data_IF_842962121083
#
_entry.id   IF_842962121083
#
_cell.length_a   1.000
_cell.length_b   1.000
_cell.length_c   1.000
_cell.angle_alpha   90.00
_cell.angle_beta   90.00
_cell.angle_gamma   90.00
#
_symmetry.space_group_name_H-M   'P 1'
#
loop_
_entity.id
_entity.type
_entity.pdbx_description
1 polymer ?
#
# COMPACT_ATOMS: atom_id res chain seq x y z
N UNK A 1 -5.96 37.85 40.68
CA UNK A 1 -5.12 36.10 41.25
C UNK A 1 -5.78 35.19 40.23
N UNK A 2 -6.53 34.69 40.98
CA UNK A 2 -7.19 33.51 41.13
C UNK A 2 -6.98 32.78 39.57
N UNK A 3 -7.54 33.98 38.05
CA UNK A 3 -8.00 33.40 36.94
C UNK A 3 -6.83 33.71 36.02
N UNK A 4 -5.67 33.72 36.61
CA UNK A 4 -4.18 33.69 35.57
C UNK A 4 -3.32 32.56 36.72
N UNK A 5 -3.99 31.87 37.38
CA UNK A 5 -3.25 30.47 37.86
C UNK A 5 -4.27 29.46 37.62
N UNK A 6 -5.33 29.42 37.21
CA UNK A 6 -6.45 28.54 36.84
C UNK A 6 -6.12 28.63 34.92
N UNK A 7 -5.60 29.20 34.30
CA UNK A 7 -5.49 29.29 33.02
C UNK A 7 -4.00 28.60 32.85
N UNK A 8 -2.70 29.34 33.77
CA UNK A 8 -1.69 28.47 33.88
C UNK A 8 -1.99 26.81 33.99
N UNK A 9 -2.59 26.49 35.12
CA UNK A 9 -2.67 25.54 35.10
C UNK A 9 -3.86 24.31 34.47
N UNK A 10 -4.44 24.96 33.57
CA UNK A 10 -5.19 24.59 32.38
C UNK A 10 -4.25 24.08 31.28
N UNK A 11 -2.98 25.47 31.21
CA UNK A 11 -2.32 24.65 29.80
C UNK A 11 -1.50 23.66 30.47
N UNK A 12 -0.71 23.68 31.87
CA UNK A 12 -0.29 23.06 32.61
C UNK A 12 -0.87 21.41 31.75
N UNK A 13 -1.60 21.21 32.13
CA UNK A 13 -3.08 20.04 32.24
C UNK A 13 -2.53 19.50 30.11
N UNK A 14 -3.26 20.51 29.41
CA UNK A 14 -3.41 20.64 28.58
C UNK A 14 -2.24 20.03 27.54
N UNK A 15 -0.65 20.25 28.28
CA UNK A 15 0.86 20.17 27.70
C UNK A 15 1.15 18.57 28.20
N UNK A 16 0.52 18.03 29.27
CA UNK A 16 1.07 16.78 29.87
C UNK A 16 0.01 15.84 29.33
N UNK A 17 -0.57 16.38 29.12
CA UNK A 17 -2.41 15.66 28.30
C UNK A 17 -1.48 14.85 26.20
N UNK A 18 -0.81 16.03 26.19
CA UNK A 18 -0.09 15.98 24.67
C UNK A 18 0.97 15.17 24.85
N UNK A 19 1.87 15.55 25.86
CA UNK A 19 3.16 14.72 26.37
C UNK A 19 2.60 12.86 26.50
N UNK A 20 1.67 12.99 26.72
CA UNK A 20 1.44 11.48 27.39
C UNK A 20 0.75 10.96 26.13
N UNK A 21 0.28 11.53 25.11
CA UNK A 21 -0.40 10.45 24.00
C UNK A 21 0.66 10.49 23.05
N UNK A 22 1.55 11.49 22.92
CA UNK A 22 2.88 10.97 22.68
C UNK A 22 3.67 9.97 22.77
N UNK A 23 3.80 9.94 24.35
CA UNK A 23 4.58 8.84 24.40
C UNK A 23 3.77 7.53 24.67
N UNK A 24 2.57 7.68 24.91
CA UNK A 24 1.44 6.30 23.89
C UNK A 24 1.48 5.96 23.23
N UNK A 25 1.88 7.03 21.99
CA UNK A 25 2.08 6.59 20.35
C UNK A 25 3.61 6.29 20.29
N UNK A 26 4.74 6.68 20.83
CA UNK A 26 5.80 6.23 20.67
C UNK A 26 6.13 4.31 21.70
N UNK A 27 5.42 4.29 22.41
CA UNK A 27 5.02 3.14 23.39
C UNK A 27 4.60 2.02 22.97
N UNK A 28 3.29 2.45 22.04
CA UNK A 28 2.80 1.43 21.45
C UNK A 28 3.02 0.82 19.58
N UNK A 29 4.05 1.80 19.64
CA UNK A 29 5.44 1.82 18.21
C UNK A 29 6.07 0.63 18.64
N UNK A 30 6.99 1.19 19.73
CA UNK A 30 8.00 0.23 20.05
C UNK A 30 7.73 -1.29 20.59
N UNK A 31 6.51 -1.14 21.41
CA UNK A 31 5.78 -2.91 21.65
C UNK A 31 5.25 -3.10 20.49
N UNK A 32 4.57 -2.48 19.19
CA UNK A 32 4.28 -3.07 18.23
C UNK A 32 5.60 -3.85 17.21
N UNK A 33 6.76 -3.25 17.48
CA UNK A 33 7.92 -3.38 16.63
C UNK A 33 8.61 -4.66 17.81
N UNK A 34 8.51 -4.55 18.66
CA UNK A 34 8.72 -5.86 19.37
C UNK A 34 7.95 -6.85 19.81
N UNK A 35 6.33 -6.48 19.76
CA UNK A 35 5.47 -7.93 19.60
C UNK A 35 5.86 -8.38 18.36
N UNK A 36 5.77 -7.83 17.10
CA UNK A 36 6.39 -8.62 16.12
C UNK A 36 7.82 -9.67 15.58
N UNK A 37 9.18 -9.16 16.43
CA UNK A 37 9.68 -9.53 17.38
C UNK A 37 9.82 -10.97 18.10
N UNK A 38 8.47 -11.02 18.94
CA UNK A 38 8.83 -11.96 20.12
C UNK A 38 7.73 -12.63 19.04
N UNK A 39 6.68 -12.95 18.44
CA UNK A 39 6.07 -13.35 17.69
C UNK A 39 6.95 -14.48 16.94
N UNK A 40 8.09 -13.71 16.52
CA UNK A 40 8.81 -15.01 15.70
C UNK A 40 10.32 -15.83 16.69
N UNK A 41 10.43 -15.36 18.02
CA UNK A 41 10.81 -16.29 19.15
C UNK A 41 10.27 -17.07 19.72
N UNK A 42 8.76 -17.08 19.47
CA UNK A 42 8.10 -17.92 20.37
C UNK A 42 7.91 -19.73 19.59
N UNK A 43 8.20 -18.96 18.31
CA UNK A 43 8.62 -21.16 17.13
C UNK A 43 9.71 -21.56 17.52
N UNK A 44 10.83 -21.36 18.42
CA UNK A 44 11.68 -22.11 19.12
C UNK A 44 11.81 -22.62 20.59
N UNK A 45 10.97 -23.51 21.05
CA UNK A 45 11.49 -24.36 21.70
C UNK A 45 9.70 -25.24 21.87
N UNK A 46 10.29 -26.69 21.60
CA UNK A 46 9.44 -27.81 21.77
C UNK A 46 9.13 -28.70 22.83
N UNK A 47 7.57 -29.19 22.59
CA UNK A 47 7.29 -29.46 23.29
C UNK A 47 6.06 -29.14 24.14
N UNK A 48 5.70 -27.85 24.42
CA UNK A 48 4.48 -26.91 25.22
C UNK A 48 3.71 -26.04 24.09
N UNK A 49 4.38 -26.02 22.92
CA UNK A 49 3.31 -25.33 21.92
C UNK A 49 2.83 -26.37 20.80
N UNK A 50 3.24 -28.21 21.36
CA UNK A 50 2.30 -29.11 20.54
C UNK A 50 1.20 -29.80 21.34
N UNK A 51 1.45 -29.52 22.74
CA UNK A 51 0.34 -29.63 23.56
C UNK A 51 -0.83 -28.71 23.47
N UNK A 52 -0.37 -27.14 23.68
CA UNK A 52 -1.23 -26.70 22.99
C UNK A 52 -2.17 -26.13 21.74
N UNK A 53 -1.62 -26.58 20.65
CA UNK A 53 -2.03 -27.09 19.69
C UNK A 53 -2.94 -28.04 19.66
N UNK A 54 -3.02 -29.07 20.41
CA UNK A 54 -3.73 -30.50 20.58
C UNK A 54 -5.24 -29.90 21.27
N UNK A 55 -4.58 -29.40 22.28
CA UNK A 55 -5.59 -28.36 23.17
C UNK A 55 -7.05 -28.04 22.59
N UNK A 56 -6.11 -26.73 21.85
CA UNK A 56 -7.22 -26.35 20.63
C UNK A 56 -7.49 -26.99 19.44
N UNK A 57 -7.27 -27.53 18.96
CA UNK A 57 -7.97 -28.71 18.21
C UNK A 57 -8.94 -29.66 18.67
N UNK A 58 -8.69 -30.15 19.94
CA UNK A 58 -9.68 -30.27 20.43
C UNK A 58 -10.68 -29.80 21.30
N UNK A 59 -10.57 -28.47 21.80
CA UNK A 59 -11.57 -27.56 21.80
C UNK A 59 -12.78 -26.91 20.36
N UNK A 60 -11.62 -27.04 19.28
CA UNK A 60 -12.81 -26.93 18.19
C UNK A 60 -13.17 -28.05 17.19
N UNK A 61 -12.90 -29.80 17.94
CA UNK A 61 -13.38 -30.73 17.25
C UNK A 61 -14.65 -30.47 18.13
N UNK A 62 -14.47 -30.27 19.10
CA UNK A 62 -15.74 -30.32 20.39
C UNK A 62 -17.06 -29.65 19.90
N UNK A 63 -16.44 -28.28 19.15
CA UNK A 63 -17.47 -27.00 19.17
C UNK A 63 -17.95 -27.99 17.62
N UNK A 64 -17.51 -28.37 16.61
CA UNK A 64 -17.81 -28.46 15.67
C UNK A 64 -19.06 -29.62 15.88
N UNK A 65 -18.50 -30.31 16.65
CA UNK A 65 -19.21 -32.13 17.12
C UNK A 65 -20.72 -31.77 17.47
N UNK A 66 -20.73 -30.68 18.31
CA UNK A 66 -22.65 -30.56 18.65
C UNK A 66 -22.93 -29.84 17.55
N UNK A 67 -22.34 -29.07 16.68
CA UNK A 67 -23.30 -28.58 15.32
C UNK A 67 -23.68 -28.88 14.31
N UNK A 68 -23.09 -30.71 13.86
CA UNK A 68 -23.20 -31.93 13.13
C UNK A 68 -22.86 -33.20 13.54
N UNK A 69 -23.97 -33.89 14.05
CA UNK A 69 -24.26 -35.12 14.11
C UNK A 69 -23.67 -36.14 13.14
N UNK A 70 -22.53 -36.22 12.67
CA UNK A 70 -21.87 -37.13 11.67
C UNK A 70 -21.00 -37.45 12.39
N UNK A 71 -20.86 -38.85 12.20
CA UNK A 71 -19.48 -39.55 12.95
C UNK A 71 -18.26 -40.05 12.13
N UNK A 72 -17.13 -40.12 12.35
CA UNK A 72 -16.27 -40.85 11.54
C UNK A 72 -16.33 -40.49 9.80
N UNK A 73 -14.74 -39.69 10.07
CA UNK A 73 -13.33 -39.56 9.03
C UNK A 73 -12.14 -39.74 9.87
N UNK A 74 -11.00 -40.48 9.72
CA UNK A 74 -10.16 -40.70 10.89
C UNK A 74 -9.22 -40.18 9.05
N UNK A 75 -8.64 -39.06 9.38
CA UNK A 75 -7.46 -38.77 8.61
C UNK A 75 -5.74 -39.82 8.64
N UNK A 76 -5.08 -40.55 7.30
CA UNK A 76 -4.17 -41.07 7.90
C UNK A 76 -2.99 -39.71 8.17
N UNK A 77 -2.16 -40.37 9.27
CA UNK A 77 -0.73 -39.88 9.74
C UNK A 77 -0.13 -40.31 8.65
N UNK A 78 0.48 -39.77 7.79
CA UNK A 78 2.08 -39.78 7.20
C UNK A 78 3.44 -39.20 7.95
N UNK A 79 4.74 -40.26 7.74
CA UNK A 79 5.51 -40.16 8.94
C UNK A 79 6.19 -38.86 8.56
N UNK A 80 6.75 -38.19 9.55
CA UNK A 80 7.71 -36.97 9.53
C UNK A 80 9.04 -37.69 8.96
N UNK A 81 9.53 -36.68 7.56
CA UNK A 81 10.61 -36.31 7.43
C UNK A 81 10.95 -35.26 7.98
N UNK A 82 12.39 -35.33 8.51
CA UNK A 82 13.04 -33.91 8.96
C UNK A 82 13.78 -32.90 7.75
N UNK A 83 12.47 -31.86 7.74
CA UNK A 83 12.76 -30.73 7.17
C UNK A 83 13.90 -30.33 8.19
N UNK A 84 15.33 -29.81 7.63
CA UNK A 84 15.59 -28.82 7.89
C UNK A 84 15.59 -27.57 7.79
N UNK A 85 15.04 -26.72 8.71
CA UNK A 85 14.53 -25.00 8.47
C UNK A 85 15.85 -24.39 8.46
N UNK A 86 16.02 -24.29 7.31
CA UNK A 86 16.80 -22.74 6.56
C UNK A 86 15.93 -21.72 7.46
N UNK A 87 17.23 -20.55 8.45
CA UNK A 87 16.87 -19.96 8.80
C UNK A 87 16.05 -18.59 7.84
N UNK A 88 15.33 -18.19 7.03
CA UNK A 88 14.60 -17.84 6.66
C UNK A 88 14.55 -16.40 7.36
N UNK A 89 15.27 -15.54 7.44
CA UNK A 89 15.32 -13.76 7.25
C UNK A 89 13.68 -13.71 6.83
N UNK A 90 13.14 -13.56 8.24
CA UNK A 90 12.45 -12.65 7.78
C UNK A 90 11.76 -11.29 6.77
N UNK A 91 12.23 -11.21 5.98
CA UNK A 91 11.73 -10.05 5.42
C UNK A 91 10.55 -10.25 4.89
N UNK A 92 9.46 -9.19 5.01
CA UNK A 92 8.01 -8.99 4.83
C UNK A 92 7.76 -7.58 3.46
N UNK A 93 7.09 -8.33 2.55
CA UNK A 93 6.89 -7.47 1.07
C UNK A 93 5.12 -7.73 1.42
N UNK A 94 4.58 -6.18 1.48
CA UNK A 94 2.85 -6.49 1.37
C UNK A 94 2.44 -5.16 0.55
N UNK A 95 1.54 -5.37 -0.34
CA UNK A 95 0.86 -4.24 -1.04
C UNK A 95 -0.33 -4.35 -0.82
N UNK A 96 -1.24 -3.09 -0.39
CA UNK A 96 -2.62 -3.00 -0.08
C UNK A 96 -3.05 -2.31 -1.26
N UNK A 97 -3.91 -2.86 -2.25
CA UNK A 97 -4.47 -1.92 -3.22
C UNK A 97 -6.06 -1.42 -2.47
N UNK A 98 -6.22 -0.34 -2.19
CA UNK A 98 -7.46 -0.30 -1.37
C UNK A 98 -8.79 -0.03 -2.48
N UNK A 99 -9.79 -0.17 -1.97
CA UNK A 99 -11.35 -0.47 -2.29
C UNK A 99 -11.61 1.09 -2.12
N UNK A 100 -11.01 2.03 -2.42
CA UNK A 100 -11.71 4.22 -2.50
C UNK A 100 -12.97 4.39 -3.31
N UNK A 101 -13.09 3.23 -3.88
CA UNK A 101 -13.99 3.97 -5.02
C UNK A 101 -13.44 4.31 -6.79
N UNK A 102 -13.67 5.34 -7.28
CA UNK A 102 -13.06 5.83 -8.21
C UNK A 102 -12.10 6.45 -7.90
N UNK A 103 -10.92 6.20 -8.01
CA UNK A 103 -9.37 6.73 -7.76
C UNK A 103 -8.94 5.75 -6.88
N UNK A 104 -6.99 6.24 -6.47
CA UNK A 104 -6.24 5.23 -6.46
C UNK A 104 -6.07 5.59 -4.92
N UNK A 105 -5.76 4.29 -4.31
CA UNK A 105 -5.03 4.32 -2.84
C UNK A 105 -4.09 3.08 -2.29
N UNK A 106 -2.69 3.00 -2.42
CA UNK A 106 -1.86 1.77 -2.03
C UNK A 106 -1.17 2.27 -1.12
N UNK A 107 -0.96 1.19 -0.08
CA UNK A 107 0.02 1.33 1.07
C UNK A 107 1.04 -0.05 0.67
N UNK A 108 2.18 0.41 0.95
CA UNK A 108 3.16 -0.45 0.67
C UNK A 108 4.24 -0.91 1.79
N UNK A 109 4.10 -1.90 2.57
CA UNK A 109 4.75 -2.30 3.74
C UNK A 109 6.25 -3.12 3.07
N UNK A 110 7.23 -2.68 3.46
CA UNK A 110 8.40 -3.58 3.54
C UNK A 110 9.66 -3.68 4.87
N UNK A 111 9.56 -4.94 5.64
CA UNK A 111 10.17 -4.50 6.81
C UNK A 111 10.11 -3.77 7.90
N UNK A 112 8.74 -3.10 7.42
CA UNK A 112 7.92 -2.15 8.68
C UNK A 112 8.60 -0.99 8.50
N UNK A 113 9.19 -0.24 7.15
CA UNK A 113 8.95 0.85 6.53
C UNK A 113 7.59 1.29 5.65
N UNK A 114 7.06 1.93 5.64
CA UNK A 114 5.76 2.07 5.12
C UNK A 114 5.45 3.39 4.24
N UNK A 115 5.07 3.11 3.01
CA UNK A 115 5.17 3.99 2.07
C UNK A 115 3.41 4.27 1.44
N UNK A 116 2.81 4.84 1.36
CA UNK A 116 1.89 5.41 1.30
C UNK A 116 1.22 6.31 -0.29
N UNK A 117 1.14 5.44 -1.41
CA UNK A 117 1.05 6.33 -2.59
C UNK A 117 -0.40 6.33 -3.30
N UNK A 118 -0.72 7.88 -3.13
CA UNK A 118 -2.08 8.36 -3.38
C UNK A 118 -3.02 8.12 -2.59
N UNK A 119 -3.95 8.58 -2.30
CA UNK A 119 -5.30 8.86 -1.14
C UNK A 119 -6.61 8.66 -1.46
N UNK A 120 -7.17 8.58 -3.05
CA UNK A 120 -8.52 7.94 -3.23
C UNK A 120 -8.94 9.67 -3.44
N UNK A 121 -10.20 9.10 -3.85
CA UNK A 121 -11.02 10.92 -3.55
C UNK A 121 -11.08 11.31 -1.88
N UNK A 122 -11.51 12.61 -2.09
CA UNK A 122 -11.03 13.50 -0.58
C UNK A 122 -12.40 13.06 0.10
N UNK A 123 -13.30 12.20 0.13
CA UNK A 123 -14.08 11.23 0.89
C UNK A 123 -12.98 10.28 1.79
N UNK A 124 -11.98 9.81 1.12
CA UNK A 124 -11.26 8.84 1.59
C UNK A 124 -10.34 9.20 3.05
N UNK A 125 -10.55 10.76 2.77
CA UNK A 125 -9.42 11.34 4.25
C UNK A 125 -9.59 10.51 5.32
N UNK A 126 -11.38 10.58 5.81
CA UNK A 126 -11.78 9.52 7.11
C UNK A 126 -11.17 7.90 7.23
N UNK A 127 -11.55 7.28 5.59
CA UNK A 127 -10.68 6.00 5.93
C UNK A 127 -9.21 6.00 6.25
N UNK A 128 -8.24 6.57 5.44
CA UNK A 128 -7.01 6.40 5.06
C UNK A 128 -6.78 7.13 6.94
N UNK A 129 -7.54 7.97 7.66
CA UNK A 129 -6.86 8.47 9.07
C UNK A 129 -7.26 6.98 9.96
N UNK A 130 -8.96 6.56 9.89
CA UNK A 130 -8.93 5.65 10.54
C UNK A 130 -8.04 4.04 10.71
N UNK A 131 -7.58 3.55 9.22
CA UNK A 131 -6.89 2.59 8.85
C UNK A 131 -5.67 2.72 9.27
N UNK A 132 -5.06 3.98 9.38
CA UNK A 132 -3.36 3.92 10.25
C UNK A 132 -4.07 3.91 11.48
N UNK A 133 -4.45 4.82 12.17
CA UNK A 133 -4.69 4.50 13.33
C UNK A 133 -5.10 2.99 14.02
N UNK A 134 -5.90 2.47 13.35
CA UNK A 134 -6.31 1.04 13.36
C UNK A 134 -5.32 0.21 13.88
N UNK A 135 -3.97 0.34 12.84
CA UNK A 135 -3.18 -0.33 12.20
C UNK A 135 -1.88 0.21 13.23
N UNK A 136 -1.84 0.95 13.58
CA UNK A 136 -1.02 1.57 14.71
C UNK A 136 0.03 2.51 13.75
N UNK A 137 -0.21 2.71 12.52
CA UNK A 137 0.57 3.45 11.45
C UNK A 137 0.92 4.97 11.99
N UNK A 138 1.35 5.07 12.69
CA UNK A 138 2.15 6.61 13.05
C UNK A 138 3.48 7.17 12.15
N UNK A 139 3.76 6.63 11.29
CA UNK A 139 4.49 7.24 10.27
C UNK A 139 4.53 6.44 9.38
N UNK A 140 4.39 7.32 8.27
CA UNK A 140 4.94 6.87 6.92
C UNK A 140 6.53 7.18 6.47
N UNK A 141 7.26 6.18 6.11
CA UNK A 141 8.76 6.51 5.13
C UNK A 141 8.83 7.61 4.17
N UNK A 142 7.68 6.88 3.13
CA UNK A 142 7.66 7.76 2.14
C UNK A 142 5.92 8.23 2.18
N UNK A 143 5.45 9.16 1.11
CA UNK A 143 4.58 9.62 0.52
C UNK A 143 4.34 9.87 -0.67
N UNK A 144 3.22 9.21 -1.65
CA UNK A 144 3.77 9.50 -3.06
C UNK A 144 2.51 9.99 -3.51
N UNK A 145 2.33 11.40 -3.61
CA UNK A 145 1.17 11.88 -4.70
C UNK A 145 1.73 11.65 -6.02
N UNK A 146 0.66 10.40 -6.76
CA UNK A 146 1.59 10.36 -8.59
C UNK A 146 1.48 11.67 -9.24
N UNK A 147 0.02 12.01 -9.18
CA UNK A 147 -0.40 13.42 -9.90
C UNK A 147 -1.47 14.14 -8.73
N UNK A 148 -2.21 15.17 -9.49
CA UNK A 148 -2.65 15.96 -8.50
C UNK A 148 -4.45 16.02 -8.64
N UNK A 149 -4.96 15.42 -9.47
CA UNK A 149 -6.27 14.91 -9.35
C UNK A 149 -6.99 14.62 -8.12
N UNK A 150 -8.15 14.82 -8.13
CA UNK A 150 -8.68 14.55 -6.23
C UNK A 150 -8.67 13.38 -6.32
N UNK A 151 -8.42 12.59 -7.21
CA UNK A 151 -9.20 10.96 -6.99
C UNK A 151 -8.11 10.23 -6.28
N UNK A 152 -6.51 10.97 -6.21
CA UNK A 152 -5.46 10.52 -6.17
C UNK A 152 -4.70 11.64 -4.76
N UNK A 153 -5.08 12.51 -5.07
CA UNK A 153 -4.79 13.60 -3.63
C UNK A 153 -5.64 13.79 -2.56
N UNK A 154 -6.87 13.34 -2.82
CA UNK A 154 -7.82 13.50 -2.01
C UNK A 154 -7.77 13.37 -0.78
N UNK A 155 -7.17 11.89 -0.49
CA UNK A 155 -7.16 11.96 1.01
C UNK A 155 -6.09 11.66 1.45
N UNK A 156 -4.45 12.10 1.16
CA UNK A 156 -3.69 11.71 1.54
C UNK A 156 -3.63 13.08 2.78
N UNK A 157 -4.74 14.24 2.85
CA UNK A 157 -4.61 15.19 3.80
C UNK A 157 -4.63 13.98 5.63
N UNK A 158 -5.56 13.13 5.30
CA UNK A 158 -6.26 12.37 6.11
C UNK A 158 -5.19 11.72 6.69
N UNK A 159 -4.18 10.85 6.17
CA UNK A 159 -3.34 10.37 6.03
C UNK A 159 -2.50 10.85 6.92
N UNK A 160 -2.06 12.42 6.39
CA UNK A 160 -1.07 13.56 6.89
C UNK A 160 -1.43 13.75 8.39
N UNK A 161 -3.28 14.01 8.79
CA UNK A 161 -3.35 14.24 10.17
C UNK A 161 -3.07 13.55 11.40
N UNK A 162 -3.07 12.20 10.73
CA UNK A 162 -2.91 10.92 12.09
C UNK A 162 -1.22 10.82 11.91
N UNK A 163 -0.51 10.17 10.82
CA UNK A 163 1.12 9.99 10.76
C UNK A 163 1.95 10.83 10.19
N UNK A 164 3.05 11.17 10.69
CA UNK A 164 3.83 11.48 10.45
C UNK A 164 4.37 11.25 9.24
N UNK A 165 5.40 11.86 8.64
CA UNK A 165 5.86 11.43 7.06
C UNK A 165 7.10 11.64 7.18
N UNK A 166 8.07 11.17 6.21
CA UNK A 166 9.51 11.16 6.31
C UNK A 166 9.94 11.94 5.01
N UNK A 167 9.38 11.39 3.94
CA UNK A 167 9.44 12.65 2.95
C UNK A 167 8.09 12.19 1.71
N UNK A 168 7.75 13.34 1.35
CA UNK A 168 6.71 13.82 0.43
C UNK A 168 7.21 13.40 -0.96
N UNK A 169 6.53 12.68 -2.36
CA UNK A 169 6.69 13.10 -3.28
C UNK A 169 5.58 13.33 -3.89
N UNK A 170 5.74 14.43 -4.89
CA UNK A 170 4.60 14.91 -6.26
C UNK A 170 5.34 15.49 -7.26
N UNK A 171 5.04 15.35 -8.62
CA UNK A 171 5.19 15.64 -9.57
C UNK A 171 6.01 17.16 -9.76
N UNK A 172 4.98 18.07 -8.80
CA UNK A 172 4.12 19.62 -8.92
C UNK A 172 4.40 19.70 -7.18
N UNK A 173 4.38 20.93 -7.25
CA UNK A 173 4.77 21.69 -5.81
C UNK A 173 3.44 23.18 -4.96
N UNK A 174 2.55 23.08 -6.94
CA UNK A 174 1.26 24.28 -6.53
C UNK A 174 0.60 23.71 -7.70
N UNK A 175 -0.53 23.32 -7.31
CA UNK A 175 -1.60 23.00 -8.08
C UNK A 175 -3.19 24.06 -7.57
N UNK A 176 -4.14 24.17 -8.01
CA UNK A 176 -5.30 25.20 -8.21
C UNK A 176 -6.54 24.00 -7.84
N UNK A 177 -6.30 23.13 -6.76
CA UNK A 177 -7.49 22.31 -6.21
C UNK A 177 -7.67 22.49 -5.20
N UNK A 178 -8.50 22.12 -4.12
CA UNK A 178 -8.97 22.57 -2.51
C UNK A 178 -8.37 20.81 -2.02
N UNK A 179 -7.95 19.55 -2.68
CA UNK A 179 -7.21 18.24 -2.40
C UNK A 179 -5.87 18.41 -2.38
N UNK A 180 -5.45 19.12 -3.59
CA UNK A 180 -3.98 19.57 -3.74
C UNK A 180 -3.41 20.88 -2.17
N UNK A 181 -4.29 21.45 -2.19
CA UNK A 181 -4.23 22.94 -1.21
C UNK A 181 -4.37 21.98 0.38
N UNK A 182 -4.80 21.16 0.55
CA UNK A 182 -4.84 20.47 1.77
C UNK A 182 -3.83 19.85 1.53
N UNK A 183 -3.39 18.72 1.01
CA UNK A 183 -2.16 18.28 1.08
C UNK A 183 -1.00 18.87 1.58
N UNK A 184 -0.53 20.37 0.67
CA UNK A 184 0.48 20.34 1.05
C UNK A 184 0.60 21.54 2.21
N UNK A 185 -1.17 21.73 2.79
CA UNK A 185 -1.25 22.55 3.85
C UNK A 185 -0.80 21.93 5.44
N UNK A 186 -1.52 20.17 5.38
CA UNK A 186 -0.50 19.25 6.24
C UNK A 186 0.85 19.08 6.30
N UNK A 187 1.53 18.64 4.90
CA UNK A 187 2.87 18.81 4.80
C UNK A 187 3.60 19.73 5.85
N UNK A 188 3.13 21.06 5.44
CA UNK A 188 3.65 22.15 6.30
C UNK A 188 3.24 22.09 7.87
N UNK A 189 2.29 21.48 8.42
CA UNK A 189 2.03 21.16 9.33
C UNK A 189 3.14 20.39 10.29
N UNK A 190 3.46 19.43 9.98
CA UNK A 190 4.83 18.71 9.92
C UNK A 190 5.88 19.30 8.95
N UNK A 191 6.61 20.40 9.01
CA UNK A 191 8.14 21.24 8.35
C UNK A 191 8.40 20.43 7.06
N UNK A 192 7.44 19.85 6.60
CA UNK A 192 7.74 18.63 5.05
C UNK A 192 7.28 19.84 4.56
N UNK A 193 7.99 19.46 3.30
CA UNK A 193 7.60 20.32 1.53
C UNK A 193 7.91 19.04 0.24
N UNK A 194 6.79 19.42 -0.50
CA UNK A 194 7.46 18.09 -1.72
C UNK A 194 8.28 17.97 -2.16
N UNK A 195 9.15 17.02 -2.48
CA UNK A 195 10.10 17.05 -2.76
C UNK A 195 9.64 16.06 -4.59
N UNK A 196 10.03 16.94 -5.73
CA UNK A 196 9.63 16.55 -6.81
C UNK A 196 11.13 15.78 -7.47
N UNK A 197 10.40 14.88 -7.92
CA UNK A 197 11.64 13.16 -8.10
C UNK A 197 12.58 13.37 -9.64
N UNK A 198 13.43 12.84 -10.09
CA UNK A 198 13.37 13.25 -11.17
C UNK A 198 13.57 11.89 -11.67
N UNK A 199 13.39 11.17 -13.06
CA UNK A 199 13.24 10.00 -13.14
C UNK A 199 14.57 9.55 -13.27
N UNK A 200 14.61 8.06 -13.16
CA UNK A 200 15.87 7.56 -12.37
C UNK A 200 16.51 7.20 -11.31
N UNK A 201 16.23 8.20 -10.53
CA UNK A 201 16.26 8.05 -8.77
C UNK A 201 15.67 6.73 -8.62
N UNK A 202 16.54 6.29 -7.63
CA UNK A 202 15.67 5.00 -6.39
C UNK A 202 15.55 5.54 -5.02
N UNK A 203 15.30 4.98 -4.05
CA UNK A 203 15.45 4.83 -3.19
C UNK A 203 15.00 3.23 -2.10
N UNK A 204 15.09 3.28 -0.84
CA UNK A 204 14.95 1.72 -0.40
C UNK A 204 13.79 2.22 0.39
N UNK A 205 12.63 0.98 0.38
CA UNK A 205 11.84 0.72 1.40
C UNK A 205 12.27 -0.24 2.18
N UNK A 206 12.36 -0.09 3.43
CA UNK A 206 12.93 -1.64 3.81
C UNK A 206 14.01 -2.39 2.80
N UNK A 207 14.16 -3.76 2.67
CA UNK A 207 14.80 -4.06 1.81
C UNK A 207 14.13 -4.39 0.23
N UNK A 208 13.68 -3.24 0.05
CA UNK A 208 12.83 -3.61 -1.69
C UNK A 208 13.67 -1.86 -2.09
N UNK A 209 13.95 -2.26 -3.45
CA UNK A 209 14.07 -0.89 -3.73
C UNK A 209 13.33 -0.15 -5.13
N UNK A 210 13.38 0.71 -4.77
CA UNK A 210 12.40 1.77 -5.59
C UNK A 210 12.48 2.79 -6.51
N UNK A 211 12.48 2.39 -7.55
CA UNK A 211 12.82 3.23 -8.88
C UNK A 211 11.79 3.69 -9.16
N UNK A 212 12.04 5.46 -9.51
CA UNK A 212 10.98 6.59 -9.86
C UNK A 212 11.21 6.23 -11.59
N UNK A 213 10.37 5.88 -12.14
CA UNK A 213 10.28 5.73 -13.78
C UNK A 213 10.05 6.83 -14.57
N UNK A 214 9.01 7.80 -14.20
CA UNK A 214 8.60 9.09 -14.53
C UNK A 214 7.70 9.71 -13.51
N UNK A 215 7.99 11.29 -13.64
CA UNK A 215 7.62 11.82 -15.32
C UNK A 215 9.22 12.08 -15.80
N UNK A 216 9.34 11.73 -17.16
CA UNK A 216 10.65 12.22 -17.61
C UNK A 216 10.35 13.62 -18.56
N UNK A 217 9.33 13.80 -18.76
CA UNK A 217 8.92 15.40 -19.62
C UNK A 217 7.78 15.97 -18.96
N UNK A 218 8.09 16.46 -17.72
CA UNK A 218 6.95 17.23 -17.51
C UNK A 218 5.65 18.24 -18.16
N UNK A 219 6.48 18.44 -19.30
CA UNK A 219 5.83 19.84 -20.81
C UNK A 219 4.38 18.88 -21.21
N UNK A 220 4.30 17.08 -21.00
CA UNK A 220 3.11 16.25 -21.34
C UNK A 220 2.49 17.12 -20.23
N UNK A 221 2.71 17.29 -19.14
CA UNK A 221 1.41 17.92 -18.10
C UNK A 221 1.14 19.22 -18.45
N UNK A 222 1.80 19.79 -19.67
CA UNK A 222 0.41 20.93 -20.08
C UNK A 222 -0.90 21.01 -20.48
N UNK A 223 -0.97 19.64 -21.11
CA UNK A 223 -1.63 19.35 -22.14
C UNK A 223 -2.81 18.18 -20.91
N UNK A 224 -2.32 17.43 -20.78
CA UNK A 224 -2.59 16.05 -19.45
C UNK A 224 -2.10 16.07 -18.47
N UNK A 225 -2.63 16.23 -17.07
CA UNK A 225 -1.45 16.38 -15.63
C UNK A 225 -1.56 15.07 -15.95
N UNK A 226 -2.47 14.01 -16.19
CA UNK A 226 -2.44 12.26 -15.77
C UNK A 226 -0.51 12.12 -16.41
N UNK A 227 -0.29 12.91 -17.03
CA UNK A 227 1.13 12.66 -17.83
C UNK A 227 2.17 13.01 -16.95
N UNK A 228 2.13 13.83 -15.52
CA UNK A 228 2.80 14.04 -14.53
C UNK A 228 3.28 13.19 -13.80
N UNK A 229 1.94 11.83 -13.81
CA UNK A 229 2.28 10.76 -12.87
C UNK A 229 3.59 10.10 -12.28
N UNK A 230 4.04 10.09 -10.99
CA UNK A 230 5.22 9.36 -10.78
C UNK A 230 5.08 7.90 -10.83
N UNK A 231 5.68 7.05 -12.04
CA UNK A 231 5.61 6.06 -12.17
C UNK A 231 6.63 5.40 -11.38
N UNK A 232 6.17 4.29 -10.55
CA UNK A 232 7.22 3.67 -9.49
C UNK A 232 7.03 2.16 -10.31
N UNK A 233 8.60 1.58 -9.92
CA UNK A 233 8.98 0.04 -10.02
C UNK A 233 9.87 -0.11 -8.72
N UNK A 234 9.29 -1.22 -8.24
CA UNK A 234 9.72 -1.56 -6.93
C UNK A 234 10.35 -2.78 -7.31
N UNK A 235 10.96 -3.54 -6.17
CA UNK A 235 11.82 -4.59 -6.61
C UNK A 235 12.30 -5.19 -5.17
N UNK A 236 11.32 -6.39 -5.12
CA UNK A 236 11.78 -7.35 -3.50
C UNK A 236 12.10 -8.85 -4.22
N UNK A 237 13.54 -8.82 -3.89
CA UNK A 237 13.89 -10.15 -4.02
C UNK A 237 13.81 -10.30 -5.91
N UNK A 238 12.73 -11.68 -5.77
CA UNK A 238 13.02 -12.04 -8.11
C UNK A 238 11.85 -11.60 -8.01
N UNK A 239 10.77 -10.83 -6.89
CA UNK A 239 9.61 -10.16 -7.23
C UNK A 239 9.51 -8.27 -7.77
N UNK A 240 8.63 -7.85 -8.73
CA UNK A 240 8.55 -6.69 -9.42
C UNK A 240 7.19 -6.20 -9.79
N UNK A 241 7.02 -5.06 -9.04
CA UNK A 241 6.31 -4.11 -9.28
C UNK A 241 6.06 -2.87 -9.96
N UNK A 242 5.44 -2.55 -10.72
CA UNK A 242 4.99 -1.24 -11.56
C UNK A 242 3.50 -0.78 -10.66
N UNK A 243 3.58 0.68 -10.18
CA UNK A 243 2.65 1.41 -10.49
C UNK A 243 3.03 2.93 -11.09
N UNK A 244 1.68 2.99 -11.64
CA UNK A 244 1.26 3.86 -13.12
C UNK A 244 1.05 5.11 -12.28
N UNK A 245 0.39 5.26 -11.26
CA UNK A 245 -0.89 6.40 -11.43
C UNK A 245 -1.67 6.09 -12.90
N UNK A 246 -1.82 7.31 -12.58
CA UNK A 246 -2.56 8.00 -14.22
C UNK A 246 -1.78 7.79 -15.70
N UNK A 247 -0.52 7.41 -15.83
CA UNK A 247 0.06 7.86 -16.62
C UNK A 247 -0.45 7.33 -17.89
N UNK A 248 -0.71 8.09 -19.11
CA UNK A 248 -1.11 7.72 -20.44
C UNK A 248 -0.13 7.36 -21.29
N UNK A 249 -0.33 7.23 -22.57
CA UNK A 249 0.70 6.70 -23.67
C UNK A 249 2.12 7.41 -23.87
N UNK A 250 1.62 8.94 -24.03
CA UNK A 250 2.28 9.81 -23.75
C UNK A 250 3.70 9.88 -22.76
N UNK A 251 3.37 9.59 -21.70
CA UNK A 251 4.49 9.06 -20.62
C UNK A 251 4.77 8.10 -20.87
N UNK A 252 3.96 7.08 -20.61
CA UNK A 252 4.29 5.56 -21.40
C UNK A 252 5.23 5.62 -22.12
N UNK A 253 5.25 5.80 -23.30
CA UNK A 253 6.41 5.86 -24.45
C UNK A 253 7.59 6.56 -24.21
N UNK A 254 7.78 7.87 -23.07
CA UNK A 254 9.28 8.48 -22.81
C UNK A 254 9.63 7.62 -21.60
N UNK A 255 8.99 6.56 -20.90
CA UNK A 255 9.38 5.20 -20.24
C UNK A 255 10.49 4.38 -21.01
N UNK A 256 9.35 4.11 -22.28
CA UNK A 256 10.19 3.33 -23.14
C UNK A 256 11.26 3.44 -23.68
N UNK A 257 11.58 4.89 -24.45
CA UNK A 257 12.21 5.37 -24.58
C UNK A 257 13.10 5.93 -23.76
N UNK A 258 13.38 5.66 -22.62
CA UNK A 258 14.50 6.07 -22.04
C UNK A 258 15.33 4.38 -21.50
N UNK A 259 14.39 3.63 -21.85
CA UNK A 259 15.38 2.41 -21.87
C UNK A 259 15.27 1.47 -20.42
N UNK A 260 14.63 2.28 -19.53
CA UNK A 260 14.34 1.03 -18.19
C UNK A 260 14.27 -0.29 -18.05
N UNK A 261 14.43 -1.32 -17.28
CA UNK A 261 14.17 -2.17 -17.20
C UNK A 261 12.71 -1.90 -16.32
N UNK A 262 11.73 -2.82 -17.44
CA UNK A 262 10.61 -2.66 -17.16
C UNK A 262 9.52 -4.16 -16.71
N UNK A 263 10.42 -4.72 -16.79
CA UNK A 263 10.28 -6.76 -16.91
C UNK A 263 9.47 -6.27 -14.82
N UNK A 264 8.08 -6.90 -14.99
CA UNK A 264 7.25 -6.80 -13.49
C UNK A 264 6.08 -8.20 -13.23
N UNK A 265 6.40 -8.48 -12.36
CA UNK A 265 5.48 -9.44 -11.82
C UNK A 265 3.99 -8.84 -11.78
N UNK A 266 4.19 -7.50 -10.91
CA UNK A 266 2.60 -7.43 -11.26
C UNK A 266 2.55 -5.94 -11.44
N UNK A 267 1.58 -5.34 -12.24
CA UNK A 267 1.39 -4.22 -12.82
C UNK A 267 0.04 -3.35 -12.48
N UNK A 268 -0.11 -2.46 -11.26
CA UNK A 268 -1.00 -1.85 -10.93
C UNK A 268 -1.87 -0.85 -12.46
N UNK A 269 -2.66 -1.21 -13.33
CA UNK A 269 -3.24 -0.99 -14.82
C UNK A 269 -3.61 0.30 -14.26
N UNK A 270 -2.44 1.47 -15.80
CA UNK A 270 -2.94 2.46 -15.50
C UNK A 270 -4.23 3.37 -15.31
N UNK A 271 -4.77 4.26 -14.89
CA UNK A 271 -5.90 5.67 -15.27
C UNK A 271 -6.76 4.36 -15.32
N UNK A 272 -7.29 3.93 -13.87
CA UNK A 272 -8.55 3.24 -13.61
C UNK A 272 -8.67 1.76 -14.84
N UNK A 273 -7.73 1.98 -15.21
CA UNK A 273 -8.26 0.89 -16.89
C UNK A 273 -8.78 1.41 -18.11
N UNK A 274 -8.49 2.96 -17.92
CA UNK A 274 -8.35 3.83 -19.18
C UNK A 274 -8.27 2.97 -20.49
N UNK A 275 -8.78 3.26 -21.63
CA UNK A 275 -8.10 3.13 -22.83
C UNK A 275 -7.33 3.91 -23.53
N UNK A 276 -6.68 5.03 -22.21
CA UNK A 276 -6.37 5.85 -22.72
C UNK A 276 -4.59 5.40 -22.38
N UNK A 277 -4.39 4.87 -21.28
CA UNK A 277 -3.50 3.74 -20.90
C UNK A 277 -3.16 2.46 -20.69
N UNK A 278 -2.29 1.87 -20.43
CA UNK A 278 -1.59 0.62 -20.72
C UNK A 278 -1.51 0.87 -21.89
N UNK A 279 -0.64 1.06 -22.90
CA UNK A 279 -0.33 1.06 -24.01
C UNK A 279 -0.25 0.04 -24.47
N UNK A 280 -0.39 -1.09 -25.62
CA UNK A 280 0.32 -2.39 -25.88
C UNK A 280 2.18 -2.61 -25.95
N UNK A 281 2.52 -1.25 -26.24
CA UNK A 281 3.73 -1.48 -26.62
C UNK A 281 4.63 -1.50 -24.73
N UNK A 282 3.83 -0.34 -23.73
CA UNK A 282 4.34 -0.35 -22.47
C UNK A 282 3.64 -2.06 -21.91
N UNK A 283 2.34 -2.15 -21.52
CA UNK A 283 2.03 -3.67 -21.50
C UNK A 283 3.35 -5.15 -22.21
N UNK A 284 3.61 -4.88 -23.56
CA UNK A 284 4.47 -5.88 -23.79
C UNK A 284 5.74 -5.79 -23.00
N UNK A 285 5.95 -4.16 -22.83
CA UNK A 285 7.52 -4.17 -21.86
C UNK A 285 7.59 -4.52 -20.59
N UNK A 286 6.61 -4.23 -19.40
CA UNK A 286 6.22 -4.54 -18.63
C UNK A 286 5.91 -6.31 -18.30
N UNK A 287 5.23 -7.13 -19.49
CA UNK A 287 5.44 -8.55 -19.44
C UNK A 287 4.47 -8.85 -17.99
N UNK A 288 3.41 -8.67 -17.60
CA UNK A 288 3.04 -8.84 -16.36
C UNK A 288 1.98 -9.98 -15.81
N UNK A 289 2.51 -10.30 -14.92
CA UNK A 289 1.91 -11.76 -14.65
C UNK A 289 0.57 -11.92 -13.73
N UNK A 290 0.14 -10.82 -13.20
CA UNK A 290 -0.66 -9.99 -12.42
C UNK A 290 -1.20 -8.56 -12.94
N UNK A 291 -2.03 -8.34 -13.14
CA UNK A 291 -2.67 -7.19 -12.88
C UNK A 291 -3.69 -6.44 -11.96
N UNK A 292 -3.28 -5.53 -11.47
CA UNK A 292 -4.50 -4.82 -10.55
C UNK A 292 -4.78 -3.42 -11.14
N UNK A 293 -6.38 -3.26 -10.94
CA UNK A 293 -7.47 -1.90 -11.26
C UNK A 293 -7.64 -1.74 -10.13
N UNK A 294 -7.34 -0.84 -10.06
CA UNK A 294 -8.21 0.19 -9.09
C UNK A 294 -8.91 1.04 -9.64
N UNK A 295 -10.06 0.40 -8.84
CA UNK A 295 -11.52 1.45 -9.72
C UNK A 295 -12.84 1.07 -9.01
N UNK A 296 -13.72 1.75 -9.27
CA UNK A 296 -14.95 2.08 -8.67
C UNK A 296 -16.33 2.09 -9.40
N UNK A 297 -16.97 0.55 -8.34
CA UNK A 297 -18.10 -0.26 -9.08
C UNK A 297 -19.39 0.76 -9.93
N UNK A 298 -19.84 0.95 -10.90
CA UNK A 298 -20.82 1.74 -11.46
C UNK A 298 -20.44 3.30 -11.58
N UNK A 299 -18.73 3.49 -12.05
CA UNK A 299 -18.35 4.82 -12.30
C UNK A 299 -19.01 5.40 -13.32
N UNK A 300 -18.63 6.83 -13.14
CA UNK A 300 -19.29 7.99 -14.71
C UNK A 300 -18.36 7.67 -15.95
N UNK A 301 -17.29 7.04 -15.81
CA UNK A 301 -15.99 7.04 -17.13
C UNK A 301 -16.41 5.44 -17.28
N UNK A 302 -16.86 4.76 -17.16
CA UNK A 302 -17.12 3.36 -17.36
C UNK A 302 -15.74 2.52 -17.87
N UNK A 303 -15.01 2.98 -16.21
CA UNK A 303 -13.42 2.32 -16.28
C UNK A 303 -14.19 0.77 -15.67
N UNK A 304 -13.19 -0.27 -16.14
CA UNK A 304 -12.21 -0.28 -17.11
C UNK A 304 -13.15 -0.11 -18.20
N UNK A 305 -12.11 -0.06 -19.35
CA UNK A 305 -12.56 0.15 -20.55
C UNK A 305 -12.44 -1.90 -21.25
N UNK A 306 -13.52 -2.01 -21.88
CA UNK A 306 -12.91 -3.24 -22.55
C UNK A 306 -11.97 -3.39 -23.36
N UNK A 307 -11.33 -2.47 -24.32
CA UNK A 307 -10.58 -2.56 -24.73
C UNK A 307 -8.72 -2.54 -23.86
N UNK A 308 -9.20 -2.07 -22.58
CA UNK A 308 -7.97 -2.45 -21.36
C UNK A 308 -8.49 -3.82 -21.22
N UNK A 309 -9.13 -4.38 -20.93
CA UNK A 309 -9.50 -5.73 -20.25
C UNK A 309 -9.24 -6.84 -21.26
N UNK A 310 -9.46 -6.79 -22.89
CA UNK A 310 -9.13 -7.21 -23.94
C UNK A 310 -7.31 -7.37 -24.02
N UNK A 311 -6.92 -6.18 -23.48
CA UNK A 311 -5.46 -6.32 -23.84
C UNK A 311 -4.76 -7.35 -22.98
N UNK A 312 -5.09 -6.79 -21.48
CA UNK A 312 -4.84 -7.79 -20.54
C UNK A 312 -5.05 -9.51 -20.57
N UNK A 313 -6.25 -9.47 -21.15
CA UNK A 313 -6.66 -11.04 -21.94
C UNK A 313 -5.61 -11.59 -22.38
N UNK A 314 -5.19 -10.58 -23.71
CA UNK A 314 -4.48 -11.30 -24.50
C UNK A 314 -2.87 -11.26 -24.19
N UNK A 315 -2.73 -10.54 -23.53
CA UNK A 315 -1.47 -10.96 -22.55
C UNK A 315 -1.08 -11.87 -21.26
N UNK A 316 -2.53 -12.64 -21.39
CA UNK A 316 -2.78 -14.05 -20.57
C UNK A 316 -2.52 -13.59 -18.93
N UNK A 317 -2.64 -11.93 -18.61
CA UNK A 317 -2.74 -11.47 -16.76
C UNK A 317 -3.83 -11.88 -16.31
N UNK A 318 -3.43 -12.02 -15.15
CA UNK A 318 -4.48 -12.69 -14.17
C UNK A 318 -4.97 -10.99 -13.78
N UNK A 319 -6.53 -10.85 -13.93
CA UNK A 319 -6.44 -9.63 -13.37
C UNK A 319 -7.52 -9.58 -12.05
N UNK A 320 -6.67 -8.57 -11.09
CA UNK A 320 -7.97 -8.58 -9.91
C UNK A 320 -8.34 -6.75 -10.45
N UNK A 321 -9.38 -6.77 -9.53
CA UNK A 321 -10.34 -5.38 -9.43
C UNK A 321 -10.82 -4.87 -8.23
N UNK A 322 -10.75 -4.06 -7.88
CA UNK A 322 -11.41 -3.34 -6.50
C UNK A 322 -12.59 -3.46 -6.35
N UNK A 323 -13.48 -3.04 -7.76
CA UNK A 323 -14.98 -2.63 -7.43
C UNK A 323 -15.54 -4.56 -7.78
N UNK A 324 -14.66 -5.52 -7.89
CA UNK A 324 -15.37 -6.79 -7.94
C UNK A 324 -14.84 -7.41 -6.71
N UNK A 325 -13.38 -7.20 -6.50
CA UNK A 325 -12.99 -8.11 -5.53
C UNK A 325 -12.49 -7.57 -3.66
N UNK A 326 -13.05 -5.93 -3.90
CA UNK A 326 -13.02 -4.99 -2.64
C UNK A 326 -11.38 -5.05 -2.24
N UNK A 327 -10.71 -4.83 -1.28
CA UNK A 327 -9.42 -4.33 -0.79
C UNK A 327 -8.94 -5.71 -1.74
N UNK A 328 -7.51 -5.24 -2.36
CA UNK A 328 -6.70 -6.33 -2.65
C UNK A 328 -5.03 -6.39 -2.21
N UNK A 329 -5.03 -7.29 -1.16
CA UNK A 329 -3.37 -7.36 -0.77
C UNK A 329 -2.49 -8.74 -1.83
N UNK A 330 -1.39 -8.08 -2.12
CA UNK A 330 -0.27 -9.07 -2.43
C UNK A 330 0.67 -8.71 -1.31
N UNK A 331 0.89 -10.41 -1.42
CA UNK A 331 2.52 -10.49 -0.66
C UNK A 331 3.00 -11.13 -1.34
N UNK A 332 4.47 -11.04 -1.36
CA UNK A 332 5.76 -11.16 -1.54
C UNK A 332 6.37 -12.00 -0.54
N UNK A 333 7.04 -13.45 -1.03
CA UNK A 333 8.21 -13.89 0.23
C UNK A 333 9.44 -13.34 -0.76
N UNK A 334 9.64 -12.85 -1.47
CA UNK A 334 10.45 -12.41 -2.41
C UNK A 334 11.17 -13.29 -3.83
N UNK A 335 10.40 -14.47 -3.82
CA UNK A 335 10.39 -15.53 -4.85
C UNK A 335 9.10 -15.61 -5.79
N UNK A 336 7.40 -15.61 -4.99
CA UNK A 336 6.84 -15.60 -5.37
C UNK A 336 5.63 -14.34 -4.89
N UNK A 337 4.48 -14.12 -5.59
CA UNK A 337 3.37 -13.71 -4.79
C UNK A 337 2.15 -13.97 -4.66
N UNK A 338 1.77 -13.81 -3.67
CA UNK A 338 0.08 -14.21 -3.33
C UNK A 338 -0.78 -13.59 -2.39
N UNK A 339 -2.48 -13.15 -3.47
CA UNK A 339 -3.21 -12.24 -3.53
C UNK A 339 -4.17 -13.01 -2.38
N UNK A 340 -4.54 -11.93 -1.42
CA UNK A 340 -5.79 -12.41 -0.96
C UNK A 340 -6.61 -11.05 -1.14
N UNK A 341 -7.91 -11.29 -1.12
CA UNK A 341 -9.05 -10.54 -1.41
C UNK A 341 -10.31 -10.28 -0.31
N UNK A 342 -10.86 -9.51 0.36
CA UNK A 342 -11.83 -9.04 1.01
C UNK A 342 -13.07 -9.83 0.09
N UNK A 343 -13.61 -9.60 -1.02
CA UNK A 343 -14.56 -10.08 -1.57
C UNK A 343 -14.47 -11.85 -2.79
#
# INVERSE_FOLDING_TARGET
>A
MKKRALRILVTIAVFAFVLIQAAYGIYNYHRFRQSRREIHVVNTTSEDASNTIEEAIEEYQESVSEISGVSDYSVPVESEENVEYEDISESSFVIHFFDVGEGDSTLVECDGDMMLIDGGIPSCSQFLYSYLEQHGISYLDYIVCTHAHEDHVGGLAGALNFAKVGTAYAPITEYDSRSFNSFVKYLSQQEKRITVPEAGEHFMLGSANVTILAPIDLYLAEDNINNSSIVLRIVYGNTSFIITGDAEEAEEKTILDAGYELNSTVLRVGHHGSQTSTSQAFLTAVNPQYCVISVGKDNQYEHPHEVTLQKLQEAEAIVYRTDINGEITCISDGDNVTFVTEK
#
